data_IF_054050138249
#
_entry.id   IF_054050138249
#
_cell.length_a   1.000
_cell.length_b   1.000
_cell.length_c   1.000
_cell.angle_alpha   90.00
_cell.angle_beta   90.00
_cell.angle_gamma   90.00
#
_symmetry.space_group_name_H-M   'P 1'
#
loop_
_entity.id
_entity.type
_entity.pdbx_description
1 polymer ?
#
# COMPACT_ATOMS: atom_id res chain seq x y z
N UNK A 1 2.12 -9.61 54.02
CA UNK A 1 2.63 -8.64 52.99
C UNK A 1 3.76 -8.60 52.91
N UNK A 2 4.70 -8.77 51.65
CA UNK A 2 5.84 -9.30 51.72
C UNK A 2 7.12 -7.97 51.86
N UNK A 3 8.11 -8.14 52.36
CA UNK A 3 9.04 -7.33 53.09
C UNK A 3 9.83 -6.61 51.72
N UNK A 4 9.48 -6.83 50.51
CA UNK A 4 9.79 -6.32 49.45
C UNK A 4 8.85 -4.97 49.34
N UNK A 5 7.40 -5.37 49.61
CA UNK A 5 6.40 -4.10 49.49
C UNK A 5 6.71 -3.19 50.30
N UNK A 6 7.18 -3.54 51.40
CA UNK A 6 7.57 -2.27 52.67
C UNK A 6 8.54 -1.52 52.30
N UNK A 7 9.88 -2.27 51.98
CA UNK A 7 10.74 -1.26 51.09
C UNK A 7 10.39 -0.81 50.17
N UNK A 8 9.75 -1.15 48.94
CA UNK A 8 9.10 -0.47 48.34
C UNK A 8 8.39 1.24 48.87
N UNK A 9 7.53 1.04 49.34
CA UNK A 9 6.94 1.87 49.81
C UNK A 9 7.12 2.80 51.28
N UNK A 10 8.74 2.52 51.33
CA UNK A 10 9.70 3.26 52.14
C UNK A 10 10.52 3.96 51.17
N UNK A 11 10.42 3.31 50.26
CA UNK A 11 11.12 4.33 49.21
C UNK A 11 10.28 4.99 48.15
N UNK A 12 9.17 5.06 48.19
CA UNK A 12 8.20 5.78 47.33
C UNK A 12 7.57 7.00 48.24
N UNK A 13 7.83 7.43 50.16
CA UNK A 13 7.70 8.07 50.70
C UNK A 13 8.93 8.70 51.37
N UNK A 14 9.57 8.41 51.10
CA UNK A 14 11.67 9.56 50.90
C UNK A 14 11.00 10.26 49.99
N UNK A 15 10.50 11.24 50.10
CA UNK A 15 10.24 12.05 49.37
C UNK A 15 11.91 12.48 48.51
N UNK A 16 12.04 12.23 47.30
CA UNK A 16 13.58 12.97 46.99
C UNK A 16 13.16 14.37 47.27
N UNK A 17 14.52 14.94 47.93
CA UNK A 17 14.33 16.15 47.81
C UNK A 17 14.84 17.31 46.81
N UNK A 18 14.41 16.07 45.60
CA UNK A 18 14.40 16.69 44.12
C UNK A 18 13.42 16.65 43.63
N UNK A 19 12.48 18.08 43.56
CA UNK A 19 11.41 18.12 43.10
C UNK A 19 11.22 17.38 41.63
N UNK A 20 10.03 16.73 41.57
CA UNK A 20 10.36 15.94 40.09
C UNK A 20 10.40 17.00 38.69
N UNK A 21 11.52 17.25 37.92
CA UNK A 21 11.85 18.42 37.23
C UNK A 21 10.48 18.40 35.71
N UNK A 22 9.41 17.98 36.32
CA UNK A 22 8.30 17.72 35.19
C UNK A 22 6.81 18.29 35.77
N UNK A 23 6.89 19.02 37.32
CA UNK A 23 6.17 19.63 37.58
C UNK A 23 5.98 20.95 37.14
N UNK A 24 5.01 21.89 37.01
CA UNK A 24 5.31 22.86 35.62
C UNK A 24 4.14 23.81 36.85
N UNK A 25 4.36 23.02 38.38
CA UNK A 25 3.52 24.26 39.06
C UNK A 25 4.86 24.65 39.72
N UNK A 26 5.96 24.17 40.04
CA UNK A 26 6.84 24.57 40.90
C UNK A 26 7.94 25.47 40.24
N UNK A 27 8.60 26.09 40.56
CA UNK A 27 9.04 27.58 40.03
C UNK A 27 10.24 27.19 39.71
N UNK A 28 10.94 26.40 40.28
CA UNK A 28 12.51 25.39 39.68
C UNK A 28 11.83 24.80 38.30
N UNK A 29 11.15 24.19 38.18
CA UNK A 29 10.47 23.22 36.69
C UNK A 29 11.10 24.55 35.75
N UNK A 30 11.12 25.95 35.66
CA UNK A 30 11.34 26.88 35.05
C UNK A 30 12.45 27.23 34.71
N UNK A 31 13.69 27.24 35.73
CA UNK A 31 14.88 27.36 35.74
C UNK A 31 15.44 25.90 34.95
N UNK A 32 15.13 24.60 35.37
CA UNK A 32 15.50 23.55 34.78
C UNK A 32 15.15 23.55 33.03
N UNK A 33 13.78 24.12 32.36
CA UNK A 33 13.13 24.14 31.29
C UNK A 33 13.99 25.02 30.52
N UNK A 34 14.63 25.92 31.23
CA UNK A 34 14.97 27.66 30.66
C UNK A 34 16.68 26.86 30.50
N UNK A 35 17.96 26.24 30.97
CA UNK A 35 18.33 25.40 30.89
C UNK A 35 18.69 24.43 29.95
N UNK A 36 17.66 23.70 29.77
CA UNK A 36 17.58 22.80 28.63
C UNK A 36 17.42 23.00 27.59
N UNK A 37 16.53 24.43 27.09
CA UNK A 37 16.18 25.12 25.92
C UNK A 37 17.13 25.84 25.57
N UNK A 38 18.60 26.47 26.85
CA UNK A 38 19.42 26.68 26.39
C UNK A 38 20.57 26.55 25.23
N UNK A 39 20.36 25.20 25.05
CA UNK A 39 21.40 24.53 24.11
C UNK A 39 20.22 24.58 23.20
N UNK A 40 19.29 24.95 22.52
CA UNK A 40 18.78 24.92 21.58
C UNK A 40 18.04 26.36 20.89
N UNK A 41 19.27 26.68 20.00
CA UNK A 41 18.73 28.56 19.26
C UNK A 41 18.08 28.10 18.07
N UNK A 42 16.57 28.39 17.90
CA UNK A 42 15.76 28.64 16.66
C UNK A 42 16.36 29.37 15.57
N UNK A 43 17.25 30.08 15.81
CA UNK A 43 18.06 30.72 14.49
C UNK A 43 19.23 30.36 14.21
N UNK A 44 19.92 28.88 15.21
CA UNK A 44 20.87 28.38 14.28
C UNK A 44 20.46 27.25 13.56
N UNK A 45 19.35 26.55 13.56
CA UNK A 45 18.67 25.59 13.43
C UNK A 45 18.12 26.23 11.54
N UNK A 46 18.04 26.95 11.09
CA UNK A 46 17.58 27.25 9.82
C UNK A 46 17.46 28.85 9.74
N UNK A 47 17.80 29.06 8.39
CA UNK A 47 17.31 30.63 8.19
C UNK A 47 16.45 30.76 7.55
N UNK A 48 14.99 31.97 7.15
CA UNK A 48 13.99 32.13 6.52
C UNK A 48 14.09 31.21 5.27
N UNK A 49 15.03 32.03 4.63
CA UNK A 49 15.86 31.67 3.21
C UNK A 49 15.71 30.19 2.85
N UNK A 50 16.28 29.27 3.88
CA UNK A 50 16.48 27.60 4.39
C UNK A 50 14.82 27.03 3.71
N UNK A 51 14.33 27.52 5.22
CA UNK A 51 12.96 27.13 5.20
C UNK A 51 11.75 27.39 3.99
N UNK A 52 11.97 28.82 3.58
CA UNK A 52 11.58 28.65 2.43
C UNK A 52 12.16 28.00 1.36
N UNK A 53 12.97 27.99 0.74
CA UNK A 53 13.93 26.97 -0.04
C UNK A 53 13.37 25.10 0.17
N UNK A 54 13.48 24.57 1.30
CA UNK A 54 12.99 23.97 1.56
C UNK A 54 11.38 23.21 1.74
N UNK A 55 10.53 24.24 1.74
CA UNK A 55 9.25 24.10 1.99
C UNK A 55 9.05 24.24 0.20
N UNK A 56 9.36 24.94 -0.40
CA UNK A 56 9.03 25.19 -2.03
C UNK A 56 9.66 23.60 -2.58
N UNK A 57 10.62 23.13 -2.66
CA UNK A 57 11.21 21.92 -2.95
C UNK A 57 10.31 20.72 -2.24
N UNK A 58 9.93 20.71 -1.23
CA UNK A 58 9.13 19.81 -0.67
C UNK A 58 7.49 19.98 -1.57
N UNK A 59 7.11 20.85 -1.51
CA UNK A 59 5.85 21.22 -2.19
C UNK A 59 5.75 20.74 -3.55
N UNK A 60 6.89 21.33 -4.17
CA UNK A 60 6.81 21.04 -5.63
C UNK A 60 7.34 19.15 -5.83
N UNK A 61 7.97 19.05 -5.12
CA UNK A 61 7.76 16.89 -5.25
C UNK A 61 6.56 16.53 -4.82
N UNK A 62 5.72 16.78 -3.82
CA UNK A 62 4.86 16.34 -3.27
C UNK A 62 3.70 16.60 -4.36
N UNK A 63 3.66 18.15 -5.23
CA UNK A 63 2.82 18.14 -6.62
C UNK A 63 3.18 17.44 -7.97
N UNK A 64 4.63 16.82 -8.02
CA UNK A 64 4.98 16.32 -9.08
C UNK A 64 4.59 14.64 -8.58
N UNK A 65 4.90 14.21 -7.25
CA UNK A 65 3.89 12.81 -6.53
C UNK A 65 2.55 12.89 -7.33
N UNK A 66 1.33 13.97 -6.77
CA UNK A 66 0.32 13.65 -7.15
C UNK A 66 -0.41 14.13 -8.37
N UNK A 67 0.84 15.22 -9.25
CA UNK A 67 0.29 15.07 -10.98
C UNK A 67 0.86 13.77 -11.56
N UNK A 68 2.31 12.67 -11.05
CA UNK A 68 1.98 11.26 -11.56
C UNK A 68 1.02 10.18 -11.20
N UNK A 69 0.62 10.27 -10.13
CA UNK A 69 -0.54 9.76 -9.29
C UNK A 69 -2.14 10.26 -10.41
N UNK A 70 -2.28 11.46 -10.94
CA UNK A 70 -3.25 11.80 -11.18
C UNK A 70 -2.77 11.88 -13.18
N UNK A 71 -3.03 11.11 -14.43
CA UNK A 71 -2.60 10.67 -15.52
C UNK A 71 -3.26 11.87 -15.86
N UNK A 72 -3.08 12.78 -16.69
CA UNK A 72 -3.92 13.81 -17.74
C UNK A 72 -3.76 13.24 -18.70
N UNK A 73 -4.03 12.10 -18.60
CA UNK A 73 -4.18 11.30 -20.65
C UNK A 73 -5.82 10.54 -20.11
N UNK A 74 -6.66 11.35 -20.77
CA UNK A 74 -7.90 10.70 -20.95
C UNK A 74 -7.85 8.90 -21.80
N UNK A 75 -6.54 7.96 -21.26
CA UNK A 75 -6.40 6.89 -21.84
C UNK A 75 -6.58 5.84 -20.57
N UNK A 76 -7.90 5.70 -20.03
CA UNK A 76 -7.95 4.77 -18.91
C UNK A 76 -7.02 3.54 -18.71
N UNK A 77 -6.56 3.22 -20.03
CA UNK A 77 -4.73 2.14 -20.06
C UNK A 77 -4.11 2.74 -18.86
N UNK A 78 -3.58 3.91 -19.04
CA UNK A 78 -2.26 4.24 -18.35
C UNK A 78 -2.89 4.29 -16.19
N UNK A 79 -3.52 4.64 -15.99
CA UNK A 79 -4.61 4.60 -14.67
C UNK A 79 -4.46 3.16 -14.16
N UNK A 80 -5.50 2.46 -14.91
CA UNK A 80 -5.64 0.79 -14.59
C UNK A 80 -3.94 0.15 -14.21
N UNK A 81 -3.09 0.46 -15.62
CA UNK A 81 -2.14 -0.20 -15.26
C UNK A 81 -0.92 0.22 -13.79
N UNK A 82 -1.46 1.51 -13.24
CA UNK A 82 -0.91 2.41 -12.14
C UNK A 82 -1.66 1.07 -11.14
N UNK A 83 -2.67 1.24 -10.96
CA UNK A 83 -3.43 0.82 -9.85
C UNK A 83 -3.32 -0.72 -9.78
N UNK A 84 -3.19 -1.42 -11.16
CA UNK A 84 -2.64 -2.72 -11.09
C UNK A 84 -1.20 -2.85 -10.29
N UNK A 85 0.02 -2.21 -10.85
CA UNK A 85 1.48 -2.07 -9.96
C UNK A 85 1.00 -2.11 -8.35
N UNK A 86 0.50 -0.70 -8.19
CA UNK A 86 0.26 -0.29 -6.52
C UNK A 86 -0.40 -1.41 -5.75
N UNK A 87 -1.17 -2.48 -6.18
CA UNK A 87 -1.84 -3.41 -5.60
C UNK A 87 -1.15 -4.92 -6.24
N UNK A 88 -0.22 -5.20 -7.16
CA UNK A 88 0.33 -6.14 -6.93
C UNK A 88 2.04 -5.94 -7.17
N UNK A 89 2.73 -5.29 -6.47
CA UNK A 89 3.97 -5.02 -6.58
C UNK A 89 4.79 -6.03 -6.48
N UNK A 90 4.48 -7.36 -5.81
CA UNK A 90 5.16 -8.47 -6.42
C UNK A 90 5.49 -9.22 -7.65
N UNK A 91 4.19 -8.80 -8.57
CA UNK A 91 4.41 -8.85 -9.60
C UNK A 91 5.27 -8.26 -10.98
N UNK A 92 5.99 -9.53 -12.10
CA UNK A 92 6.67 -8.75 -13.42
C UNK A 92 5.47 -7.37 -13.73
N UNK A 93 6.19 -6.47 -13.69
CA UNK A 93 5.71 -5.28 -14.71
C UNK A 93 5.31 -6.09 -15.89
N UNK A 94 5.90 -6.60 -16.56
CA UNK A 94 5.77 -7.52 -18.08
C UNK A 94 4.26 -7.89 -18.27
N UNK A 95 4.27 -8.78 -17.24
CA UNK A 95 2.98 -9.66 -16.75
C UNK A 95 1.99 -8.79 -16.17
N UNK A 96 1.74 -7.89 -15.59
CA UNK A 96 0.80 -6.84 -15.56
C UNK A 96 0.40 -6.61 -16.67
N UNK A 97 1.24 -5.42 -17.53
CA UNK A 97 1.33 -4.92 -18.81
C UNK A 97 0.20 -5.78 -20.02
N UNK A 98 1.07 -7.18 -19.95
CA UNK A 98 0.49 -8.09 -21.16
C UNK A 98 -1.07 -8.64 -20.60
N UNK A 99 -1.41 -8.62 -19.39
CA UNK A 99 -2.92 -9.00 -18.96
C UNK A 99 -3.59 -7.41 -19.19
N UNK A 100 -3.06 -5.99 -18.91
CA UNK A 100 -4.07 -5.43 -19.40
C UNK A 100 -4.26 -5.19 -20.54
N UNK A 101 -3.46 -5.45 -21.45
CA UNK A 101 -3.43 -5.09 -22.54
C UNK A 101 -4.17 -6.21 -23.04
N UNK A 102 -4.63 -7.29 -23.08
CA UNK A 102 -5.38 -8.53 -23.09
C UNK A 102 -7.26 -8.72 -22.92
N UNK A 103 -7.10 -7.90 -21.51
CA UNK A 103 -8.23 -7.43 -20.80
C UNK A 103 -9.05 -6.55 -21.75
N UNK A 104 -8.31 -5.52 -22.00
CA UNK A 104 -9.01 -4.49 -23.15
C UNK A 104 -9.46 -5.13 -24.64
N UNK A 105 -8.79 -6.43 -24.99
CA UNK A 105 -9.58 -7.37 -26.08
C UNK A 105 -10.60 -8.15 -26.13
N UNK A 106 -10.47 -8.46 -24.93
CA UNK A 106 -11.13 -9.57 -24.33
C UNK A 106 -12.53 -8.92 -23.81
N UNK A 107 -12.68 -7.25 -23.48
CA UNK A 107 -14.13 -6.83 -23.03
C UNK A 107 -14.20 -6.19 -24.85
N UNK A 108 -13.37 -6.43 -25.90
CA UNK A 108 -14.13 -5.94 -27.08
C UNK A 108 -14.98 -6.95 -27.70
N UNK A 109 -14.83 -8.16 -27.03
CA UNK A 109 -15.56 -10.03 -27.47
C UNK A 109 -16.73 -10.11 -26.19
N UNK A 110 -17.90 -10.11 -27.40
CA UNK A 110 -18.80 -10.59 -26.54
C UNK A 110 -18.64 -12.56 -25.98
N UNK A 111 -18.16 -12.45 -25.38
CA UNK A 111 -17.61 -14.03 -24.70
C UNK A 111 -17.76 -14.06 -23.22
N UNK A 112 -18.19 -15.07 -22.45
CA UNK A 112 -18.30 -15.45 -21.09
C UNK A 112 -17.52 -14.95 -20.26
N UNK A 113 -17.37 -14.42 -19.14
CA UNK A 113 -16.61 -14.05 -18.50
C UNK A 113 -15.42 -15.29 -18.00
N UNK A 114 -15.09 -16.88 -18.08
CA UNK A 114 -14.74 -17.57 -17.98
C UNK A 114 -13.83 -17.42 -19.16
N UNK A 115 -14.33 -17.59 -19.98
CA UNK A 115 -13.29 -17.36 -21.51
C UNK A 115 -12.56 -16.02 -21.67
N UNK A 116 -13.24 -15.11 -21.11
CA UNK A 116 -12.33 -13.63 -21.34
C UNK A 116 -11.17 -13.40 -19.96
N UNK A 117 -11.25 -14.34 -19.26
CA UNK A 117 -10.44 -14.68 -18.13
C UNK A 117 -9.08 -15.66 -19.05
N UNK A 118 -9.51 -16.80 -19.45
CA UNK A 118 -8.68 -17.83 -19.70
C UNK A 118 -8.16 -17.20 -21.17
N UNK A 119 -8.54 -16.30 -21.68
CA UNK A 119 -7.49 -15.43 -22.97
C UNK A 119 -6.95 -14.86 -22.57
N UNK A 120 -7.11 -13.99 -21.42
CA UNK A 120 -6.23 -13.13 -20.70
C UNK A 120 -4.84 -13.91 -19.98
N UNK A 121 -4.94 -14.87 -19.72
CA UNK A 121 -3.61 -15.64 -19.11
C UNK A 121 -3.00 -16.68 -19.80
N UNK A 122 -3.70 -17.19 -21.01
CA UNK A 122 -3.23 -18.19 -21.91
C UNK A 122 -2.09 -17.62 -22.42
N UNK A 123 -1.89 -16.79 -23.22
CA UNK A 123 -0.18 -16.06 -23.71
C UNK A 123 0.55 -16.23 -22.60
N UNK A 124 0.58 -15.95 -21.17
CA UNK A 124 1.48 -15.41 -20.23
C UNK A 124 2.15 -16.90 -19.57
N UNK A 125 1.05 -18.24 -19.93
CA UNK A 125 0.95 -19.53 -19.44
C UNK A 125 0.95 -20.50 -20.26
N UNK A 126 2.12 -20.99 -21.10
CA UNK A 126 2.12 -21.30 -21.88
C UNK A 126 2.03 -23.45 -21.38
N UNK A 127 2.51 -23.37 -20.85
CA UNK A 127 3.01 -24.51 -19.82
C UNK A 127 1.66 -25.47 -19.55
N UNK A 128 0.30 -24.54 -19.39
CA UNK A 128 -0.79 -25.30 -18.85
C UNK A 128 -1.99 -25.34 -20.53
N UNK A 129 -2.76 -26.60 -20.33
CA UNK A 129 -3.85 -26.37 -21.04
C UNK A 129 -4.90 -25.59 -20.73
N UNK A 130 -5.90 -25.28 -21.67
CA UNK A 130 -6.79 -24.35 -21.91
C UNK A 130 -7.89 -25.03 -20.72
N UNK A 131 -8.06 -26.52 -20.69
CA UNK A 131 -9.08 -27.05 -19.85
C UNK A 131 -8.59 -26.90 -18.56
N UNK A 132 -7.36 -26.96 -18.07
CA UNK A 132 -6.99 -26.97 -17.02
C UNK A 132 -6.93 -25.48 -16.71
N UNK A 133 -7.08 -24.43 -17.58
CA UNK A 133 -6.91 -22.83 -17.09
C UNK A 133 -8.80 -22.91 -16.79
N UNK A 134 -9.52 -23.62 -17.65
CA UNK A 134 -11.06 -22.99 -17.55
C UNK A 134 -11.37 -23.83 -15.95
N UNK A 135 -10.98 -24.55 -15.37
CA UNK A 135 -11.08 -25.35 -13.91
C UNK A 135 -10.41 -24.12 -12.90
N UNK A 136 -9.45 -23.14 -12.82
CA UNK A 136 -8.81 -22.68 -12.18
C UNK A 136 -10.31 -21.45 -12.57
N UNK A 137 -10.81 -20.84 -13.45
CA UNK A 137 -11.31 -19.96 -13.73
C UNK A 137 -13.00 -20.01 -13.50
N UNK A 138 -13.65 -21.34 -13.33
CA UNK A 138 -14.60 -21.52 -12.93
C UNK A 138 -15.03 -20.77 -11.09
N UNK A 139 -13.96 -20.89 -10.38
CA UNK A 139 -14.16 -20.34 -9.24
C UNK A 139 -14.71 -18.42 -9.45
N UNK A 140 -14.62 -18.34 -10.41
CA UNK A 140 -14.86 -16.59 -10.87
C UNK A 140 -15.90 -16.99 -11.54
N UNK A 141 -15.83 -17.60 -12.41
CA UNK A 141 -17.14 -17.29 -13.78
C UNK A 141 -18.56 -17.76 -12.86
N UNK A 142 -18.47 -18.78 -11.63
CA UNK A 142 -20.02 -19.14 -10.75
C UNK A 142 -19.47 -18.98 -9.29
N UNK A 143 -19.05 -17.74 -8.84
CA UNK A 143 -18.99 -17.67 -7.44
C UNK A 143 -20.74 -17.17 -7.11
N UNK A 144 -21.62 -17.39 -6.68
CA UNK A 144 -22.99 -17.96 -6.34
C UNK A 144 -22.29 -16.70 -4.37
N UNK A 145 -21.26 -16.56 -4.41
CA UNK A 145 -21.63 -16.09 -2.43
C UNK A 145 -19.75 -16.05 -2.42
N UNK A 146 -19.49 -14.67 -1.98
CA UNK A 146 -19.06 -14.07 -1.54
C UNK A 146 -17.25 -13.45 -2.03
N UNK A 147 -16.91 -12.01 -2.15
CA UNK A 147 -15.50 -12.06 -2.48
C UNK A 147 -14.31 -13.33 -2.22
N UNK A 148 -13.66 -13.50 -3.00
CA UNK A 148 -12.87 -14.11 -2.84
C UNK A 148 -11.23 -13.62 -2.07
N UNK A 149 -11.05 -13.11 -1.06
CA UNK A 149 -10.36 -12.42 -0.11
C UNK A 149 -8.46 -12.72 -1.02
N UNK A 150 -8.21 -11.98 -1.75
CA UNK A 150 -7.47 -11.55 -2.21
C UNK A 150 -5.94 -11.69 -1.17
N UNK A 151 -6.50 -11.34 0.36
CA UNK A 151 -5.15 -10.94 1.36
C UNK A 151 -4.38 -11.41 1.60
N UNK A 152 -4.28 -12.94 1.39
CA UNK A 152 -2.94 -13.97 1.54
C UNK A 152 -1.52 -13.95 0.97
N UNK A 153 -2.06 -13.47 -1.04
CA UNK A 153 -1.35 -13.18 -1.23
C UNK A 153 0.07 -11.89 -1.95
N UNK A 154 -0.51 -10.95 -1.35
CA UNK A 154 0.31 -10.11 -1.30
C UNK A 154 1.30 -9.87 -0.02
N UNK A 155 1.73 -11.16 0.11
CA UNK A 155 3.79 -10.91 0.91
C UNK A 155 4.57 -11.60 0.48
N UNK A 156 4.08 -12.08 -0.37
CA UNK A 156 5.27 -12.97 -1.13
C UNK A 156 5.69 -13.04 -2.52
N UNK A 157 6.51 -12.90 -2.54
CA UNK A 157 7.82 -12.56 -4.03
C UNK A 157 7.19 -13.56 -4.68
N UNK A 158 6.75 -12.90 -6.44
CA UNK A 158 6.57 -13.80 -7.71
C UNK A 158 7.82 -14.85 -7.42
N UNK A 159 8.48 -14.66 -7.13
CA UNK A 159 9.68 -16.07 -7.46
C UNK A 159 9.57 -16.77 -6.74
N UNK A 160 9.13 -17.09 -5.52
CA UNK A 160 9.22 -18.00 -4.86
C UNK A 160 7.54 -18.86 -4.44
N UNK A 161 6.58 -18.38 -5.62
CA UNK A 161 5.31 -18.73 -5.68
C UNK A 161 5.27 -19.78 -6.78
N UNK A 162 4.42 -20.99 -6.45
CA UNK A 162 4.51 -22.83 -6.96
C UNK A 162 3.82 -21.87 -8.62
N UNK A 163 3.86 -22.91 -9.17
CA UNK A 163 3.37 -22.69 -10.48
C UNK A 163 1.84 -22.36 -10.60
N UNK A 164 0.73 -23.26 -9.43
CA UNK A 164 -0.62 -22.57 -9.06
C UNK A 164 -0.88 -21.59 -8.65
N UNK A 165 -0.27 -21.20 -7.94
CA UNK A 165 -0.32 -20.03 -7.38
C UNK A 165 -0.23 -18.97 -7.95
N UNK A 166 1.00 -18.82 -8.79
CA UNK A 166 1.34 -18.16 -10.15
C UNK A 166 0.06 -17.94 -10.95
N UNK A 167 -0.62 -19.12 -11.41
CA UNK A 167 -1.77 -19.52 -11.74
C UNK A 167 -3.07 -18.43 -11.84
N UNK A 168 -3.33 -18.94 -10.02
CA UNK A 168 -3.98 -18.19 -9.50
C UNK A 168 -4.25 -16.76 -9.40
N UNK A 169 -2.82 -16.38 -8.94
CA UNK A 169 -2.64 -15.00 -8.94
C UNK A 169 -3.10 -13.87 -10.05
N UNK A 170 -2.54 -14.75 -11.23
CA UNK A 170 -2.63 -14.50 -12.40
C UNK A 170 -4.35 -14.24 -13.38
N UNK A 171 -4.95 -14.93 -12.73
CA UNK A 171 -6.33 -15.23 -12.88
C UNK A 171 -7.09 -13.82 -11.79
N UNK A 172 -6.53 -13.98 -10.75
CA UNK A 172 -7.51 -12.72 -9.79
C UNK A 172 -6.90 -11.63 -10.42
N UNK A 173 -5.72 -11.32 -11.22
CA UNK A 173 -5.15 -9.88 -11.51
C UNK A 173 -6.24 -10.18 -12.90
N UNK A 174 -6.25 -10.57 -13.87
CA UNK A 174 -7.29 -10.62 -15.18
C UNK A 174 -8.82 -10.23 -14.77
N UNK A 175 -8.87 -11.11 -13.47
CA UNK A 175 -10.41 -10.87 -12.71
C UNK A 175 -10.89 -9.37 -12.59
N UNK A 176 -9.42 -8.77 -11.28
CA UNK A 176 -9.88 -7.47 -11.11
C UNK A 176 -9.52 -6.34 -12.00
N UNK A 177 -8.31 -6.30 -13.26
CA UNK A 177 -8.72 -6.07 -14.11
C UNK A 177 -9.57 -5.87 -15.28
N UNK A 178 -10.55 -6.70 -15.52
CA UNK A 178 -11.97 -6.45 -16.12
C UNK A 178 -13.15 -6.09 -14.94
N UNK A 179 -13.08 -6.47 -13.86
CA UNK A 179 -14.11 -5.44 -13.32
C UNK A 179 -13.42 -4.12 -13.34
N UNK A 180 -12.45 -3.60 -12.93
CA UNK A 180 -12.32 -1.74 -12.94
C UNK A 180 -12.44 -1.53 -14.64
N UNK A 181 -11.92 -2.47 -15.58
CA UNK A 181 -12.63 -1.92 -16.86
C UNK A 181 -14.30 -1.61 -17.39
N UNK A 182 -15.00 -2.86 -16.88
CA UNK A 182 -16.54 -2.84 -16.89
C UNK A 182 -16.78 -1.50 -15.90
N UNK A 183 -16.34 -0.99 -14.80
CA UNK A 183 -16.78 -0.01 -14.01
C UNK A 183 -16.60 1.67 -15.06
N UNK A 184 -15.67 1.42 -15.48
CA UNK A 184 -14.94 2.39 -16.08
C UNK A 184 -15.98 2.97 -16.81
N UNK A 185 -16.11 1.63 -18.03
CA UNK A 185 -17.26 1.99 -19.19
C UNK A 185 -18.42 2.26 -18.48
N UNK A 186 -19.07 1.84 -17.59
CA UNK A 186 -20.79 2.15 -16.93
C UNK A 186 -20.68 3.66 -16.24
N UNK A 187 -19.49 4.42 -15.88
CA UNK A 187 -19.43 5.47 -15.68
C UNK A 187 -19.12 6.45 -16.54
N UNK A 188 -19.28 6.51 -18.14
CA UNK A 188 -19.37 7.21 -19.21
C UNK A 188 -20.36 7.14 -20.09
#
# INVERSE_FOLDING_TARGET
>A
MSQAQGELLEALWQTEDDCYPWNPAEPEAQDYLADLEAGFSLDACQTEAEITSGSQTLFNRLHQCWTSLTPSDSSGSASLKRSLAERFSGVPSSWLDAIANQAQQALSMDISLADQLVLCVRPLLPNWTEDDLFVFARPWAYAMRGNQDFGAIGSVEWSELSPIEQVRLSLAIAHYTLTQLEEASEDN
#
